data_IF_497222564694
#
_entry.id   IF_497222564694
#
_cell.length_a   1.000
_cell.length_b   1.000
_cell.length_c   1.000
_cell.angle_alpha   90.00
_cell.angle_beta   90.00
_cell.angle_gamma   90.00
#
_symmetry.space_group_name_H-M   'P 1'
#
loop_
_entity.id
_entity.type
_entity.pdbx_description
1 polymer ?
#
# COMPACT_ATOMS: atom_id res chain seq x y z
N UNK A 1 21.71 17.53 -8.34
CA UNK A 1 23.26 16.72 -8.28
C UNK A 1 22.29 15.34 -7.91
N UNK A 2 23.02 14.45 -8.33
CA UNK A 2 22.99 12.90 -7.72
C UNK A 2 23.80 12.60 -7.18
N UNK A 3 23.52 12.07 -5.93
CA UNK A 3 24.30 11.59 -4.71
C UNK A 3 24.56 9.87 -4.95
N UNK A 4 25.22 9.47 -4.05
CA UNK A 4 25.00 7.85 -3.89
C UNK A 4 24.61 7.44 -3.09
N UNK A 5 23.73 6.65 -3.11
CA UNK A 5 22.81 6.08 -2.09
C UNK A 5 22.61 4.30 -1.85
N UNK A 6 22.93 3.36 -0.77
CA UNK A 6 23.00 2.50 -0.84
C UNK A 6 21.45 1.71 -0.68
N UNK A 7 20.53 1.07 -1.67
CA UNK A 7 19.03 0.52 -1.00
C UNK A 7 19.86 -1.13 -0.78
N UNK A 8 20.41 -1.44 -0.66
CA UNK A 8 21.05 -3.12 -0.02
C UNK A 8 21.93 -3.82 -0.86
N UNK A 9 22.13 -3.37 -2.49
CA UNK A 9 22.48 -3.85 -3.37
C UNK A 9 23.94 -2.93 -3.72
N UNK A 10 24.68 -1.92 -2.76
CA UNK A 10 25.49 -1.74 -3.29
C UNK A 10 25.08 -0.14 -3.75
N UNK A 11 25.99 0.99 -3.70
CA UNK A 11 25.17 2.49 -3.83
C UNK A 11 25.53 2.78 -5.23
N UNK A 12 23.96 3.31 -5.73
CA UNK A 12 23.35 3.59 -7.19
C UNK A 12 23.35 5.09 -6.56
N UNK A 13 23.19 5.83 -8.05
CA UNK A 13 23.43 7.14 -8.43
C UNK A 13 21.54 7.40 -8.43
N UNK A 14 21.90 8.12 -7.16
CA UNK A 14 20.20 9.02 -6.66
C UNK A 14 19.94 10.08 -5.94
N UNK A 15 18.98 10.94 -5.68
CA UNK A 15 18.23 11.77 -5.11
C UNK A 15 17.72 11.93 -4.39
N UNK A 16 17.29 13.47 -3.54
CA UNK A 16 16.38 13.31 -2.74
C UNK A 16 15.15 13.87 -3.12
N UNK A 17 13.87 13.17 -3.28
CA UNK A 17 12.44 14.00 -4.24
C UNK A 17 12.01 15.26 -3.77
N UNK A 18 11.45 15.66 -4.07
CA UNK A 18 11.61 17.25 -3.54
C UNK A 18 10.16 17.43 -2.52
N UNK A 19 9.42 16.69 -2.90
CA UNK A 19 8.27 16.52 -1.77
C UNK A 19 8.73 14.90 -0.79
N UNK A 20 8.84 16.12 0.36
CA UNK A 20 9.53 14.56 1.50
C UNK A 20 10.45 14.04 1.83
N UNK A 21 11.24 14.01 1.29
CA UNK A 21 13.10 14.07 0.70
C UNK A 21 13.42 12.36 1.19
N UNK A 22 12.92 11.98 0.90
CA UNK A 22 12.92 10.49 0.58
C UNK A 22 14.25 10.25 -0.24
N UNK A 23 14.29 8.90 -0.43
CA UNK A 23 15.24 8.79 -1.48
C UNK A 23 14.87 8.04 -2.62
N UNK A 24 14.81 8.50 -3.68
CA UNK A 24 14.91 8.17 -5.17
C UNK A 24 16.19 7.70 -6.38
N UNK A 25 16.03 6.37 -6.45
CA UNK A 25 17.21 6.06 -7.40
C UNK A 25 17.23 6.80 -8.63
N UNK A 26 18.39 7.23 -9.40
CA UNK A 26 18.02 7.66 -10.73
C UNK A 26 17.50 6.89 -11.95
N UNK A 27 17.27 5.61 -11.97
CA UNK A 27 16.61 4.64 -12.38
C UNK A 27 15.15 4.69 -12.69
N UNK A 28 14.95 5.27 -11.36
CA UNK A 28 13.03 5.09 -10.81
C UNK A 28 12.80 6.70 -11.27
N UNK A 29 11.41 6.44 -11.67
CA UNK A 29 10.40 7.45 -11.88
C UNK A 29 9.53 7.31 -11.31
N UNK A 30 9.41 8.99 -10.64
CA UNK A 30 8.96 9.40 -9.83
C UNK A 30 7.99 10.74 -10.06
N UNK A 31 6.56 11.04 -10.19
CA UNK A 31 6.31 12.46 -10.49
C UNK A 31 6.76 13.51 -9.27
N UNK A 32 6.60 14.79 -9.18
CA UNK A 32 6.65 15.73 -8.75
C UNK A 32 5.56 15.92 -7.83
N UNK A 33 4.59 15.31 -8.43
CA UNK A 33 2.96 15.19 -7.42
C UNK A 33 3.12 14.37 -6.49
N UNK A 34 4.00 13.65 -6.13
CA UNK A 34 4.23 12.34 -5.20
C UNK A 34 5.21 12.87 -4.16
N UNK A 35 4.54 12.08 -3.07
CA UNK A 35 5.14 12.31 -2.02
C UNK A 35 5.97 11.10 -1.35
N UNK A 36 7.40 11.05 -1.01
CA UNK A 36 8.30 10.26 -0.46
C UNK A 36 9.04 10.78 0.48
N UNK A 37 8.03 10.10 1.62
CA UNK A 37 8.47 10.47 2.90
C UNK A 37 10.36 10.60 3.45
N UNK A 38 11.17 10.67 4.27
CA UNK A 38 12.66 10.65 4.24
C UNK A 38 12.85 9.70 4.97
N UNK A 39 12.45 8.68 4.99
CA UNK A 39 12.89 6.92 5.24
C UNK A 39 12.48 6.35 4.40
N UNK A 40 11.82 6.75 3.22
CA UNK A 40 11.02 6.08 2.04
C UNK A 40 12.08 5.43 1.12
N UNK A 41 12.27 4.72 0.24
CA UNK A 41 12.63 4.78 -0.98
C UNK A 41 12.07 3.81 -1.79
N UNK A 42 12.82 4.54 -3.29
CA UNK A 42 12.27 3.95 -4.80
C UNK A 42 13.40 3.63 -5.57
N UNK A 43 13.48 2.59 -5.65
CA UNK A 43 14.47 2.46 -6.68
C UNK A 43 14.11 0.94 -7.64
N UNK A 44 15.31 0.55 -8.64
CA UNK A 44 15.35 0.18 -9.58
C UNK A 44 14.49 0.72 -10.76
N UNK A 45 13.60 -0.05 -11.66
CA UNK A 45 12.64 0.47 -12.56
C UNK A 45 11.03 0.81 -12.22
N UNK A 46 11.28 1.01 -10.57
CA UNK A 46 9.59 1.48 -10.37
C UNK A 46 8.88 2.65 -10.80
N UNK A 47 8.37 2.65 -10.65
CA UNK A 47 7.54 3.86 -11.31
C UNK A 47 6.56 4.32 -10.17
N UNK A 48 6.12 5.44 -10.05
CA UNK A 48 5.25 6.34 -8.90
C UNK A 48 4.88 7.45 -9.59
N UNK A 49 3.59 7.66 -9.26
CA UNK A 49 2.83 8.75 -10.01
C UNK A 49 1.65 9.11 -9.33
N UNK A 50 1.09 10.32 -10.08
CA UNK A 50 -0.25 10.63 -9.20
C UNK A 50 -0.08 11.32 -8.22
N UNK A 51 -1.06 11.02 -7.29
CA UNK A 51 -0.84 11.54 -6.23
C UNK A 51 -0.74 10.34 -5.31
N UNK A 52 0.13 9.88 -5.63
CA UNK A 52 0.50 8.36 -4.53
C UNK A 52 1.24 9.45 -3.14
N UNK A 53 1.43 8.29 -2.13
CA UNK A 53 2.52 8.51 -1.09
C UNK A 53 2.95 7.64 -0.37
N UNK A 54 4.10 7.64 -0.47
CA UNK A 54 5.26 6.84 -0.15
C UNK A 54 6.10 6.94 1.29
N UNK A 55 5.59 6.45 2.45
CA UNK A 55 5.98 6.89 3.52
C UNK A 55 6.40 6.00 4.46
N UNK A 56 7.04 6.67 6.28
CA UNK A 56 7.61 5.58 6.86
C UNK A 56 9.27 4.62 6.23
N UNK A 57 9.28 3.21 6.74
CA UNK A 57 10.00 2.82 6.12
C UNK A 57 9.85 1.98 4.88
N UNK A 58 8.33 2.80 3.52
CA UNK A 58 8.52 1.70 2.86
C UNK A 58 9.12 1.92 1.69
N UNK A 59 9.26 0.75 0.69
CA UNK A 59 10.11 0.50 -0.41
C UNK A 59 8.83 0.11 -1.50
N UNK A 60 9.46 0.81 -2.34
CA UNK A 60 9.03 0.41 -3.82
C UNK A 60 9.88 0.24 -4.85
N UNK A 61 10.13 -1.01 -5.35
CA UNK A 61 11.34 -1.22 -6.42
C UNK A 61 11.40 -2.86 -7.07
N UNK A 62 12.15 -3.09 -7.86
CA UNK A 62 12.13 -3.82 -9.31
C UNK A 62 11.36 -2.85 -10.42
N UNK A 63 10.18 -3.67 -10.86
CA UNK A 63 9.30 -3.09 -11.89
C UNK A 63 8.26 -2.59 -11.63
N UNK A 64 7.60 -2.39 -9.98
CA UNK A 64 6.64 -1.99 -9.22
C UNK A 64 5.66 -0.49 -9.83
N UNK A 65 4.45 -0.43 -9.86
CA UNK A 65 4.01 0.91 -9.86
C UNK A 65 3.16 1.20 -9.09
N UNK A 66 2.69 2.29 -8.75
CA UNK A 66 2.05 3.09 -7.93
C UNK A 66 1.43 4.66 -8.10
N UNK A 67 0.46 4.65 -7.77
CA UNK A 67 -0.46 5.53 -9.17
C UNK A 67 -1.67 6.21 -8.38
N UNK A 68 -2.14 6.93 -8.70
CA UNK A 68 -3.54 7.43 -8.34
C UNK A 68 -3.34 8.03 -6.79
N UNK A 69 -3.93 7.85 -6.11
CA UNK A 69 -4.25 8.34 -4.81
C UNK A 69 -3.30 7.21 -3.62
N UNK A 70 -3.11 6.59 -4.39
CA UNK A 70 -2.44 5.24 -3.81
C UNK A 70 -1.56 5.57 -2.37
N UNK A 71 -1.53 4.80 -1.11
CA UNK A 71 -0.45 4.86 0.08
C UNK A 71 0.01 3.92 -0.14
N UNK A 72 1.39 3.65 0.18
CA UNK A 72 2.20 2.53 0.92
C UNK A 72 3.76 3.45 2.14
N UNK A 73 2.96 2.90 3.29
CA UNK A 73 3.40 3.31 4.72
C UNK A 73 3.76 2.28 5.41
N UNK A 74 4.50 2.62 6.23
CA UNK A 74 5.06 1.55 7.34
C UNK A 74 6.05 1.02 7.12
N UNK A 75 6.30 -0.03 7.21
CA UNK A 75 7.19 -1.01 6.77
C UNK A 75 6.83 -1.59 5.49
N UNK A 76 6.25 -1.33 4.46
CA UNK A 76 5.62 -2.10 3.66
C UNK A 76 6.75 -2.32 2.15
N UNK A 77 6.69 -3.31 1.77
CA UNK A 77 7.46 -3.82 -0.07
C UNK A 77 6.11 -3.61 -0.88
N UNK A 78 6.39 -3.02 -1.92
CA UNK A 78 5.82 -3.14 -3.39
C UNK A 78 6.88 -3.10 -4.48
N UNK A 79 7.47 -4.77 -5.04
CA UNK A 79 8.21 -4.62 -5.78
C UNK A 79 7.65 -5.78 -7.13
N UNK A 80 8.80 -6.63 -7.58
CA UNK A 80 8.18 -7.14 -8.89
C UNK A 80 7.76 -6.56 -10.37
N UNK A 81 6.52 -7.03 -10.28
CA UNK A 81 5.69 -6.40 -11.30
C UNK A 81 3.96 -5.77 -10.55
N UNK A 82 4.33 -5.67 -9.28
CA UNK A 82 3.02 -5.30 -8.70
C UNK A 82 2.61 -3.86 -8.89
N UNK A 83 1.44 -3.44 -9.16
CA UNK A 83 0.72 -2.58 -9.52
C UNK A 83 -0.27 -1.74 -8.68
N UNK A 84 0.10 -0.97 -7.93
CA UNK A 84 -1.00 -0.48 -6.89
C UNK A 84 -1.57 0.73 -6.71
N UNK A 85 -2.73 0.92 -6.96
CA UNK A 85 -3.61 1.89 -7.96
C UNK A 85 -4.46 2.69 -7.33
N UNK A 86 -5.72 3.35 -7.63
CA UNK A 86 -6.83 4.11 -7.34
C UNK A 86 -6.50 4.74 -5.65
N UNK A 87 -7.31 4.27 -4.78
CA UNK A 87 -7.32 4.77 -3.41
C UNK A 87 -6.64 3.59 -2.49
N UNK A 88 -5.78 2.49 -2.87
CA UNK A 88 -5.26 1.91 -1.96
C UNK A 88 -3.99 1.76 -0.99
N UNK A 89 -4.82 1.60 0.09
CA UNK A 89 -3.83 1.53 1.38
C UNK A 89 -2.78 0.26 1.81
N UNK A 90 -1.36 0.44 1.65
CA UNK A 90 -0.97 -1.09 1.63
C UNK A 90 -0.21 -0.26 3.18
N UNK A 91 0.19 -0.63 3.61
CA UNK A 91 0.59 -0.19 5.07
C UNK A 91 0.93 -2.19 6.04
N UNK A 92 1.64 -1.02 7.25
CA UNK A 92 2.33 -2.43 8.08
C UNK A 92 3.83 -2.87 7.57
N UNK A 93 3.58 -4.35 7.42
CA UNK A 93 4.76 -5.47 7.29
C UNK A 93 4.25 -6.09 5.64
N UNK A 94 3.08 -5.48 4.91
CA UNK A 94 2.75 -5.87 3.79
C UNK A 94 3.69 -5.97 2.79
N UNK A 95 3.62 -7.07 1.79
CA UNK A 95 4.65 -7.50 0.76
C UNK A 95 3.74 -8.05 -0.41
N UNK A 96 3.93 -6.79 -1.54
CA UNK A 96 3.53 -6.81 -3.10
C UNK A 96 4.34 -7.16 -4.29
N UNK A 97 3.84 -8.24 -4.70
CA UNK A 97 4.72 -8.57 -5.62
C UNK A 97 4.09 -8.34 -6.87
N UNK A 98 3.11 -8.65 -6.84
CA UNK A 98 1.87 -8.62 -8.03
C UNK A 98 0.60 -8.25 -7.77
N UNK A 99 -0.16 -7.47 -8.86
CA UNK A 99 -1.51 -6.66 -8.43
C UNK A 99 -2.22 -7.53 -7.74
N UNK A 100 -2.58 -9.26 -7.95
CA UNK A 100 -3.28 -10.00 -6.89
C UNK A 100 -3.22 -10.23 -5.54
N UNK A 101 -2.07 -9.28 -4.81
CA UNK A 101 -1.60 -9.97 -3.44
C UNK A 101 -2.26 -8.44 -2.73
N UNK A 102 -3.42 -7.93 -3.37
CA UNK A 102 -4.17 -6.80 -2.49
C UNK A 102 -5.49 -6.58 -3.48
N UNK A 103 -6.82 -6.62 -2.54
CA UNK A 103 -7.93 -6.26 -2.78
C UNK A 103 -8.50 -5.04 -2.04
N UNK A 104 -8.74 -3.81 -2.94
CA UNK A 104 -9.82 -2.34 -2.91
C UNK A 104 -10.97 -2.75 -2.36
N UNK A 105 -11.72 -2.41 -1.67
CA UNK A 105 -12.81 -2.67 -1.80
C UNK A 105 -13.83 -1.00 -1.44
N UNK A 106 -14.52 -0.70 -2.20
CA UNK A 106 -15.24 0.69 -1.89
C UNK A 106 -15.76 1.63 -2.74
N UNK A 107 -16.54 2.47 -2.35
CA UNK A 107 -16.62 3.13 -0.93
C UNK A 107 -17.29 1.94 0.18
N UNK A 108 -17.30 2.07 1.15
CA UNK A 108 -18.12 1.15 2.16
C UNK A 108 -18.05 1.60 3.60
N UNK A 109 -19.36 1.33 4.45
CA UNK A 109 -19.14 1.11 5.72
C UNK A 109 -19.56 3.01 6.09
N UNK A 110 -19.66 3.12 7.37
CA UNK A 110 -20.35 4.67 7.61
C UNK A 110 -19.40 5.68 7.36
N UNK A 111 -18.53 5.20 7.28
CA UNK A 111 -17.65 6.51 6.75
C UNK A 111 -17.26 6.69 4.88
N UNK A 112 -17.95 5.93 4.22
CA UNK A 112 -17.64 5.59 3.13
C UNK A 112 -16.88 5.38 2.69
N UNK A 113 -15.09 4.83 3.37
CA UNK A 113 -14.15 4.40 2.89
C UNK A 113 -13.79 3.73 2.12
N UNK A 114 -12.54 3.56 1.45
CA UNK A 114 -12.05 2.64 0.79
C UNK A 114 -11.41 1.24 2.14
N UNK A 115 -11.41 -0.02 1.64
CA UNK A 115 -10.84 -1.11 2.35
C UNK A 115 -9.94 -1.24 1.86
N UNK A 116 -8.84 -1.62 2.40
CA UNK A 116 -7.71 -2.62 1.67
C UNK A 116 -7.09 -3.79 2.39
N UNK A 117 -7.18 -4.74 1.55
CA UNK A 117 -6.72 -6.16 1.90
C UNK A 117 -5.32 -6.46 1.26
N UNK A 118 -4.50 -6.93 2.33
CA UNK A 118 -3.63 -7.33 1.87
C UNK A 118 -3.37 -8.63 1.89
N UNK A 119 -2.45 -9.84 1.04
CA UNK A 119 -2.08 -11.09 1.22
C UNK A 119 -1.40 -11.37 2.06
N UNK A 120 -0.42 -10.54 1.93
CA UNK A 120 1.06 -11.24 2.68
C UNK A 120 1.28 -11.11 3.98
N UNK A 121 -0.08 -10.52 4.74
CA UNK A 121 -0.28 -10.37 6.34
C UNK A 121 -1.25 -10.60 6.75
N UNK A 122 -2.48 -10.59 5.77
CA UNK A 122 -3.47 -10.75 6.19
C UNK A 122 -4.46 -9.81 6.59
N UNK A 123 -3.60 -8.32 6.43
CA UNK A 123 -4.41 -7.47 7.03
C UNK A 123 -5.29 -6.49 6.07
N UNK A 124 -5.95 -6.18 7.13
CA UNK A 124 -7.08 -4.92 6.58
C UNK A 124 -6.50 -3.11 6.81
N UNK A 125 -6.66 -2.34 5.85
CA UNK A 125 -6.80 -1.06 5.78
C UNK A 125 -7.58 -0.05 5.81
N UNK A 126 -8.19 0.30 6.39
CA UNK A 126 -9.26 1.08 6.15
C UNK A 126 -9.83 2.30 6.96
N UNK A 127 -9.69 3.48 6.77
CA UNK A 127 -9.58 4.77 7.63
C UNK A 127 -8.60 4.86 8.82
N UNK A 128 -8.75 4.62 10.09
CA UNK A 128 -7.72 4.73 11.19
C UNK A 128 -7.44 2.93 11.47
N UNK A 129 -8.16 2.24 10.85
CA UNK A 129 -7.96 0.87 10.97
C UNK A 129 -7.04 0.02 10.93
N UNK A 130 -5.86 -0.52 11.44
CA UNK A 130 -4.76 -1.50 10.28
C UNK A 130 -4.72 -2.88 11.09
N UNK A 131 -4.97 -4.02 10.90
CA UNK A 131 -4.77 -4.91 11.14
C UNK A 131 -5.43 -6.34 10.61
N UNK A 132 -5.32 -7.60 11.26
CA UNK A 132 -5.71 -9.16 11.39
C UNK A 132 -7.27 -8.83 10.73
N UNK A 133 -7.75 -9.87 9.98
CA UNK A 133 -9.04 -9.78 9.54
C UNK A 133 -10.17 -10.17 10.94
N UNK A 134 -9.27 -10.86 11.66
CA UNK A 134 -9.77 -11.07 13.05
C UNK A 134 -10.03 -10.00 13.84
N UNK A 135 -9.58 -9.07 14.14
CA UNK A 135 -9.17 -8.19 14.89
C UNK A 135 -10.09 -6.75 14.57
N UNK A 136 -10.19 -6.32 12.98
CA UNK A 136 -11.39 -6.08 12.08
C UNK A 136 -12.62 -6.65 12.48
N UNK A 137 -12.96 -7.84 12.25
CA UNK A 137 -13.91 -8.31 12.89
C UNK A 137 -15.00 -8.05 14.07
N UNK A 138 -13.62 -7.78 15.19
CA UNK A 138 -14.11 -7.55 16.22
C UNK A 138 -14.23 -6.18 16.34
N UNK A 139 -13.92 -4.95 15.89
CA UNK A 139 -13.74 -3.86 15.77
C UNK A 139 -15.12 -3.74 15.07
N UNK A 140 -15.69 -4.44 13.66
CA UNK A 140 -16.99 -4.10 13.69
C UNK A 140 -18.26 -4.45 14.25
N UNK A 141 -18.21 -5.53 14.84
CA UNK A 141 -18.71 -5.82 15.95
C UNK A 141 -19.47 -4.97 17.37
N UNK A 142 -17.96 -4.28 17.83
CA UNK A 142 -18.11 -3.49 18.73
C UNK A 142 -18.79 -2.65 18.22
N UNK A 143 -18.15 -2.06 17.04
CA UNK A 143 -18.73 -0.57 16.73
C UNK A 143 -20.08 -0.23 16.17
N UNK A 144 -20.44 -1.35 15.36
CA UNK A 144 -22.11 -1.47 14.33
C UNK A 144 -22.69 -2.69 14.65
N UNK A 145 -21.99 -3.59 15.68
CA UNK A 145 -23.03 -4.67 16.01
C UNK A 145 -23.76 -5.16 14.60
N UNK A 146 -25.06 -5.08 14.50
CA UNK A 146 -25.37 -6.01 13.64
C UNK A 146 -26.46 -5.20 12.23
N UNK A 147 -25.59 -3.54 11.86
CA UNK A 147 -26.37 -2.95 11.25
C UNK A 147 -25.93 -3.34 9.89
N UNK A 148 -26.84 -2.55 9.13
CA UNK A 148 -26.10 -2.59 7.72
C UNK A 148 -24.82 -2.28 7.33
N UNK A 149 -24.02 -1.26 8.02
CA UNK A 149 -22.55 -1.40 7.70
C UNK A 149 -21.78 -2.54 8.13
N UNK A 150 -22.09 -2.96 9.21
CA UNK A 150 -21.63 -4.43 9.71
C UNK A 150 -21.93 -5.68 8.84
N UNK A 151 -23.19 -5.48 8.45
CA UNK A 151 -22.91 -6.64 6.95
C UNK A 151 -22.82 -6.17 5.59
N UNK A 152 -22.38 -5.13 5.57
CA UNK A 152 -21.53 -4.69 4.25
C UNK A 152 -19.74 -4.96 4.81
N UNK A 153 -19.24 -5.09 5.57
CA UNK A 153 -17.58 -5.09 5.94
C UNK A 153 -18.06 -6.96 6.17
N UNK A 154 -18.73 -7.65 6.72
CA UNK A 154 -18.57 -9.25 6.88
C UNK A 154 -18.67 -9.44 5.27
N UNK A 155 -19.62 -8.92 4.17
CA UNK A 155 -20.11 -9.33 3.02
C UNK A 155 -18.61 -9.22 2.23
N UNK A 156 -17.51 -8.31 2.74
CA UNK A 156 -16.40 -7.64 2.16
C UNK A 156 -15.07 -9.03 2.66
N UNK A 157 -15.24 -9.02 3.86
CA UNK A 157 -14.28 -10.53 4.41
C UNK A 157 -14.82 -11.82 3.75
N UNK A 158 -16.43 -11.83 3.39
CA UNK A 158 -16.27 -13.28 2.51
C UNK A 158 -15.83 -12.84 1.59
N UNK A 159 -15.99 -11.77 0.48
CA UNK A 159 -15.23 -12.05 -0.82
C UNK A 159 -13.77 -11.78 -0.46
N UNK A 160 -13.02 -11.43 0.49
CA UNK A 160 -11.77 -11.79 0.82
C UNK A 160 -10.83 -13.29 0.62
N UNK A 161 -12.17 -14.15 1.73
CA UNK A 161 -11.56 -15.32 1.93
C UNK A 161 -11.95 -15.96 0.71
N UNK A 162 -13.04 -16.02 -0.30
CA UNK A 162 -13.19 -16.53 -1.48
C UNK A 162 -11.67 -16.34 -2.50
N UNK A 163 -11.54 -15.26 -2.63
CA UNK A 163 -9.95 -15.10 -3.09
C UNK A 163 -8.87 -15.59 -3.10
N UNK A 164 -8.90 -15.70 -1.78
CA UNK A 164 -7.68 -16.54 -0.87
C UNK A 164 -7.94 -17.69 -1.07
N UNK A 165 -8.70 -18.79 -1.13
CA UNK A 165 -9.53 -19.73 -1.77
C UNK A 165 -9.06 -19.97 -3.65
N UNK A 166 -9.05 -18.85 -4.09
CA UNK A 166 -9.03 -19.08 -5.62
C UNK A 166 -7.64 -19.05 -6.28
N UNK A 167 -6.35 -18.72 -5.02
CA UNK A 167 -4.98 -18.19 -5.50
C UNK A 167 -4.39 -18.51 -4.99
N UNK A 168 -4.58 -19.76 -3.47
CA UNK A 168 -4.16 -20.65 -2.79
C UNK A 168 -3.83 -22.21 -3.49
#
# INVERSE_FOLDING_TARGET
MSEMFDFGAGPVPAHRHAKGRGWVADTAHVDETVYVGPDAQVYGNAQVSGNARVYGDAQVYGNARVSGNARVYGNARVYGDAWVYGNAWVGGDAKLSKTTDYLVIGPIGSREAFMTWTRSDGCIATGCFLGTIKKFLSAVNTTHGDNAHAKAYRAAVRLIHAMEKAHG
#
